data_IF_455886804289
#
_entry.id   IF_455886804289
#
_cell.length_a   1.000
_cell.length_b   1.000
_cell.length_c   1.000
_cell.angle_alpha   90.00
_cell.angle_beta   90.00
_cell.angle_gamma   90.00
#
_symmetry.space_group_name_H-M   'P 1'
#
loop_
_entity.id
_entity.type
_entity.pdbx_description
1 polymer ?
#
# COMPACT_ATOMS: atom_id res chain seq x y z
N UNK A 1 44.27 -33.33 -17.76
CA UNK A 1 44.78 -34.31 -16.25
C UNK A 1 43.23 -34.43 -15.56
N UNK A 2 42.25 -35.71 -15.28
CA UNK A 2 41.24 -35.53 -14.46
C UNK A 2 39.65 -34.64 -15.08
N UNK A 3 38.92 -36.35 -15.33
CA UNK A 3 37.96 -36.64 -15.24
C UNK A 3 37.57 -36.31 -13.65
N UNK A 4 35.84 -36.26 -14.38
CA UNK A 4 34.85 -36.60 -13.38
C UNK A 4 33.94 -37.73 -13.10
N UNK A 5 33.89 -37.43 -11.91
CA UNK A 5 32.88 -38.26 -10.99
C UNK A 5 31.70 -37.54 -10.90
N UNK A 6 30.70 -38.47 -11.64
CA UNK A 6 29.12 -38.54 -11.26
C UNK A 6 28.68 -39.40 -10.51
N UNK A 7 28.00 -39.73 -9.50
CA UNK A 7 27.91 -40.27 -8.60
C UNK A 7 26.11 -40.64 -8.62
N UNK A 8 25.35 -41.49 -9.01
CA UNK A 8 24.14 -41.86 -9.18
C UNK A 8 23.55 -42.09 -7.89
N UNK A 9 22.59 -41.87 -6.89
CA UNK A 9 21.91 -42.30 -5.98
C UNK A 9 20.58 -43.36 -6.01
N UNK A 10 20.77 -44.78 -6.21
CA UNK A 10 19.74 -45.09 -6.24
C UNK A 10 18.94 -45.16 -5.24
N UNK A 11 16.91 -44.71 -5.44
CA UNK A 11 16.35 -45.22 -3.93
C UNK A 11 15.18 -46.43 -4.87
N UNK A 12 15.64 -47.30 -3.41
CA UNK A 12 14.63 -48.70 -3.95
C UNK A 12 13.29 -48.37 -3.80
N UNK A 13 12.65 -49.15 -4.25
CA UNK A 13 11.14 -48.98 -3.79
C UNK A 13 10.64 -49.68 -2.78
N UNK A 14 10.14 -49.16 -1.42
CA UNK A 14 9.23 -49.93 -0.45
C UNK A 14 7.85 -49.86 -0.25
N UNK A 15 7.26 -50.82 -0.67
CA UNK A 15 5.93 -51.57 -0.74
C UNK A 15 5.03 -50.96 0.81
N UNK A 16 4.35 -50.05 0.29
CA UNK A 16 3.56 -50.30 1.92
C UNK A 16 1.91 -50.87 1.77
N UNK A 17 2.36 -51.21 3.06
CA UNK A 17 0.77 -52.68 3.90
C UNK A 17 -0.12 -51.69 3.91
N UNK A 18 -1.21 -51.96 3.45
CA UNK A 18 -2.70 -51.44 3.76
C UNK A 18 -3.28 -52.21 5.10
N UNK A 19 -3.65 -51.39 6.23
CA UNK A 19 -3.99 -51.54 7.70
C UNK A 19 -5.93 -52.35 7.08
N UNK A 20 -6.13 -53.65 7.78
CA UNK A 20 -7.84 -53.62 7.57
C UNK A 20 -8.30 -52.56 8.72
N UNK A 21 -9.81 -52.62 8.94
CA UNK A 21 -10.39 -52.42 9.77
C UNK A 21 -11.72 -53.28 9.86
N UNK A 22 -12.01 -54.27 10.43
CA UNK A 22 -13.41 -54.80 10.93
C UNK A 22 -14.30 -53.57 12.04
N UNK A 23 -15.21 -53.72 11.29
CA UNK A 23 -16.33 -54.44 11.75
C UNK A 23 -17.28 -53.85 13.10
N UNK A 24 -18.42 -53.22 13.11
CA UNK A 24 -19.65 -52.86 14.41
C UNK A 24 -19.61 -52.13 15.09
N UNK A 25 -20.82 -51.22 15.64
CA UNK A 25 -21.32 -50.61 16.78
C UNK A 25 -23.11 -50.47 15.93
N UNK A 26 -24.36 -50.81 15.74
CA UNK A 26 -25.19 -50.78 16.93
C UNK A 26 -25.92 -49.52 16.90
N UNK A 27 -27.16 -49.64 16.00
CA UNK A 27 -28.44 -49.61 16.08
C UNK A 27 -28.56 -48.24 17.39
N UNK A 28 -29.81 -47.23 16.35
CA UNK A 28 -30.75 -47.12 16.65
C UNK A 28 -32.03 -46.40 18.07
N UNK A 29 -32.30 -45.40 18.01
CA UNK A 29 -33.98 -45.20 18.37
C UNK A 29 -33.91 -44.40 19.89
N UNK A 30 -34.23 -43.37 19.74
CA UNK A 30 -35.59 -42.80 20.33
C UNK A 30 -35.95 -43.05 21.80
N UNK A 31 -36.05 -42.24 22.83
CA UNK A 31 -37.11 -41.80 23.65
C UNK A 31 -37.55 -40.60 24.19
N UNK A 32 -38.20 -39.67 23.88
CA UNK A 32 -38.25 -38.23 24.37
C UNK A 32 -38.95 -38.47 26.30
N UNK A 33 -38.52 -37.29 26.52
CA UNK A 33 -39.18 -36.96 27.76
C UNK A 33 -39.06 -35.73 28.23
N UNK A 34 -39.89 -34.45 28.53
CA UNK A 34 -40.34 -33.27 28.44
C UNK A 34 -39.78 -33.06 29.98
N UNK A 35 -39.33 -31.79 30.25
CA UNK A 35 -39.95 -31.28 31.48
C UNK A 35 -38.59 -31.01 32.49
N UNK A 36 -37.81 -29.66 32.29
CA UNK A 36 -37.38 -29.26 33.50
C UNK A 36 -37.36 -27.76 33.08
N UNK A 37 -37.97 -26.91 32.55
CA UNK A 37 -38.10 -25.69 32.47
C UNK A 37 -37.25 -24.94 33.97
N UNK A 38 -36.81 -23.60 34.43
CA UNK A 38 -36.05 -23.37 35.65
C UNK A 38 -34.62 -24.05 36.06
N UNK A 39 -33.81 -23.91 35.28
CA UNK A 39 -32.56 -23.02 35.72
C UNK A 39 -31.53 -23.33 34.55
N UNK A 40 -31.70 -22.33 34.19
CA UNK A 40 -30.90 -21.57 32.82
C UNK A 40 -29.64 -20.65 33.55
N UNK A 41 -29.49 -21.16 34.40
CA UNK A 41 -28.18 -20.25 35.00
C UNK A 41 -27.10 -19.36 33.73
N UNK A 42 -27.64 -17.83 34.16
CA UNK A 42 -26.69 -17.08 33.52
C UNK A 42 -25.27 -17.21 33.20
N UNK A 43 -24.78 -18.14 32.41
CA UNK A 43 -23.28 -18.10 32.31
C UNK A 43 -23.41 -16.96 31.53
N UNK A 44 -23.29 -15.84 31.92
CA UNK A 44 -22.68 -14.73 31.83
C UNK A 44 -21.08 -15.18 31.49
N UNK A 45 -21.01 -15.65 30.19
CA UNK A 45 -19.06 -16.04 29.81
C UNK A 45 -18.89 -14.31 29.54
N UNK A 46 -18.76 -13.76 30.69
CA UNK A 46 -17.95 -12.86 30.59
C UNK A 46 -16.60 -13.60 29.52
N UNK A 47 -16.67 -13.55 28.22
CA UNK A 47 -15.32 -13.46 28.04
C UNK A 47 -14.81 -12.79 27.86
N UNK A 48 -13.54 -12.68 29.22
CA UNK A 48 -12.70 -12.07 29.92
C UNK A 48 -11.76 -11.55 28.73
N UNK A 49 -11.69 -10.44 28.51
CA UNK A 49 -11.12 -9.60 27.47
C UNK A 49 -9.84 -9.69 27.62
N UNK A 50 -9.30 -11.05 27.33
CA UNK A 50 -7.88 -10.87 27.46
C UNK A 50 -6.66 -9.94 26.71
N UNK A 51 -7.05 -8.80 26.88
CA UNK A 51 -6.21 -7.60 26.48
C UNK A 51 -5.03 -8.13 26.99
N UNK A 52 -3.95 -8.27 25.93
CA UNK A 52 -2.98 -8.33 26.88
C UNK A 52 -1.62 -7.78 25.56
N UNK A 53 -0.79 -6.96 25.84
CA UNK A 53 0.08 -6.93 26.94
C UNK A 53 0.76 -5.09 27.05
N UNK A 54 0.58 -4.88 26.51
CA UNK A 54 1.57 -3.17 26.70
C UNK A 54 1.04 -2.46 27.29
N UNK A 55 1.58 -1.67 28.44
CA UNK A 55 0.32 -0.24 29.11
C UNK A 55 0.66 0.62 27.90
N UNK A 56 -0.59 1.52 28.12
CA UNK A 56 -0.57 2.81 27.57
C UNK A 56 0.43 3.23 27.60
N UNK A 57 1.34 4.12 26.54
CA UNK A 57 2.65 5.09 26.50
C UNK A 57 2.19 6.25 26.24
N UNK A 58 2.69 7.17 27.54
CA UNK A 58 2.72 8.18 27.11
C UNK A 58 4.14 9.16 26.86
N UNK A 59 4.17 9.38 25.41
CA UNK A 59 5.31 10.69 24.91
C UNK A 59 4.68 11.95 24.49
N UNK A 60 5.77 12.63 24.72
CA UNK A 60 5.68 14.31 23.72
C UNK A 60 3.98 14.08 24.20
N UNK A 61 3.26 14.32 25.11
CA UNK A 61 1.85 14.57 25.65
C UNK A 61 1.28 13.80 24.45
N UNK A 62 1.32 13.09 24.03
CA UNK A 62 0.41 11.70 23.12
C UNK A 62 0.22 10.46 23.80
N UNK A 63 -0.65 9.50 23.92
CA UNK A 63 -1.03 8.26 24.70
C UNK A 63 -1.04 7.45 23.30
N UNK A 64 -0.43 6.56 23.37
CA UNK A 64 0.03 5.72 22.63
C UNK A 64 -0.69 4.26 23.25
N UNK A 65 -2.10 3.84 22.82
CA UNK A 65 -3.19 2.94 23.35
C UNK A 65 -3.56 1.56 22.13
N UNK A 66 -2.86 0.40 22.64
CA UNK A 66 -2.90 -0.94 21.77
C UNK A 66 -4.36 -1.28 22.20
N UNK A 67 -4.76 -1.89 21.04
CA UNK A 67 -6.28 -2.50 21.07
C UNK A 67 -6.45 -3.35 20.08
N UNK A 68 -7.61 -4.09 20.23
CA UNK A 68 -7.88 -5.28 19.36
C UNK A 68 -8.79 -4.65 18.49
N UNK A 69 -9.25 -5.13 16.72
CA UNK A 69 -10.60 -4.53 16.10
C UNK A 69 -11.22 -5.80 16.14
N UNK A 70 -12.07 -6.32 16.53
CA UNK A 70 -13.02 -7.42 16.34
C UNK A 70 -13.41 -7.52 14.69
N UNK A 71 -12.91 -8.80 14.18
CA UNK A 71 -13.48 -9.05 12.72
C UNK A 71 -14.62 -9.70 13.26
N UNK A 72 -15.54 -10.07 11.68
CA UNK A 72 -16.89 -10.86 12.19
C UNK A 72 -16.73 -12.23 12.28
N UNK A 73 -15.51 -12.63 11.85
CA UNK A 73 -15.00 -14.19 11.46
C UNK A 73 -14.51 -14.26 13.17
N UNK A 74 -14.09 -13.48 13.66
CA UNK A 74 -13.83 -13.66 15.60
C UNK A 74 -12.40 -13.48 15.40
N UNK A 75 -11.78 -13.40 14.06
CA UNK A 75 -10.00 -12.77 13.93
C UNK A 75 -10.03 -11.08 14.88
N UNK A 76 -8.90 -11.13 15.37
CA UNK A 76 -8.79 -9.61 16.33
C UNK A 76 -7.30 -8.69 15.48
N UNK A 77 -7.79 -7.80 14.39
CA UNK A 77 -6.68 -6.87 13.99
C UNK A 77 -6.19 -6.27 15.03
N UNK A 78 -4.73 -6.13 15.21
CA UNK A 78 -3.72 -5.28 16.27
C UNK A 78 -3.57 -3.82 15.95
N UNK A 79 -3.89 -3.14 16.20
CA UNK A 79 -4.30 -1.68 16.24
C UNK A 79 -3.36 -0.45 17.27
N UNK A 80 -3.23 0.46 17.31
CA UNK A 80 -2.44 1.18 17.64
C UNK A 80 -2.95 2.27 17.67
N UNK A 81 -3.59 2.97 18.74
CA UNK A 81 -4.30 4.18 18.93
C UNK A 81 -3.24 5.74 18.94
N UNK A 82 -3.05 6.39 18.79
CA UNK A 82 -2.17 7.86 18.97
C UNK A 82 -3.20 8.92 18.91
N UNK A 83 -3.74 9.38 20.19
CA UNK A 83 -4.14 10.31 21.09
C UNK A 83 -3.83 11.41 21.92
N UNK A 84 -4.19 12.62 21.62
CA UNK A 84 -3.66 13.58 22.95
C UNK A 84 -3.78 13.43 24.47
N UNK A 85 -3.04 12.92 24.86
CA UNK A 85 -2.77 12.26 26.01
C UNK A 85 -4.11 13.30 27.08
N UNK A 86 -3.72 14.55 27.31
CA UNK A 86 -4.38 15.51 28.08
C UNK A 86 -6.08 15.93 27.77
N UNK A 87 -6.76 15.51 26.98
CA UNK A 87 -7.84 15.15 26.03
C UNK A 87 -9.23 15.29 27.46
N UNK A 88 -10.28 16.16 27.09
CA UNK A 88 -11.28 15.47 27.97
C UNK A 88 -11.87 14.69 27.42
N UNK A 89 -12.64 13.78 28.44
CA UNK A 89 -13.74 12.76 28.20
C UNK A 89 -14.19 13.18 27.34
N UNK A 90 -15.00 13.82 27.31
CA UNK A 90 -16.01 14.21 26.59
C UNK A 90 -15.38 14.24 24.71
N UNK A 91 -14.06 14.98 25.11
CA UNK A 91 -13.51 15.43 23.00
C UNK A 91 -13.72 13.95 22.61
N UNK A 92 -14.41 14.58 20.78
CA UNK A 92 -13.89 13.50 20.13
C UNK A 92 -13.51 14.32 19.10
N UNK A 93 -12.80 13.12 17.87
CA UNK A 93 -11.58 13.62 17.48
C UNK A 93 -12.26 12.58 15.12
N UNK A 94 -11.96 13.64 14.39
CA UNK A 94 -11.73 12.99 13.51
C UNK A 94 -10.74 11.97 13.95
N UNK A 95 -11.13 10.50 12.96
CA UNK A 95 -9.92 9.51 12.72
C UNK A 95 -8.84 9.78 11.42
N UNK A 96 -7.31 9.38 11.63
CA UNK A 96 -6.76 9.47 10.62
C UNK A 96 -6.21 7.70 10.67
N UNK A 97 -6.83 7.33 9.71
CA UNK A 97 -6.30 5.44 9.54
C UNK A 97 -5.06 5.27 8.48
N UNK A 98 -3.93 4.69 8.89
CA UNK A 98 -2.95 4.04 8.36
C UNK A 98 -3.19 2.61 9.07
N UNK A 99 -3.56 1.64 7.73
CA UNK A 99 -3.46 0.57 7.51
C UNK A 99 -2.78 0.01 6.78
N UNK A 100 -1.81 -1.07 6.36
CA UNK A 100 -1.10 -1.67 5.95
C UNK A 100 -0.08 -3.11 7.03
N UNK A 101 0.53 -3.95 6.04
CA UNK A 101 1.64 -5.10 6.58
C UNK A 101 2.62 -5.05 7.58
N UNK A 102 3.30 -3.32 7.39
CA UNK A 102 4.58 -2.88 7.63
C UNK A 102 4.20 -2.98 9.12
N UNK A 103 4.22 -4.05 9.79
CA UNK A 103 3.90 -4.31 11.64
C UNK A 103 4.55 -2.98 12.40
N UNK A 104 3.34 -2.28 12.81
CA UNK A 104 2.88 -0.69 13.26
C UNK A 104 3.96 -1.32 14.50
N UNK A 105 4.53 -2.02 15.58
CA UNK A 105 5.00 -1.61 16.38
C UNK A 105 6.65 -1.84 16.11
N UNK A 106 7.52 -2.45 15.30
CA UNK A 106 8.67 -1.99 14.74
C UNK A 106 8.90 -0.75 14.05
N UNK A 107 7.41 -0.28 12.91
CA UNK A 107 7.89 1.22 12.64
C UNK A 107 7.29 2.19 13.66
N UNK A 108 7.23 1.96 14.94
CA UNK A 108 7.07 3.33 15.62
C UNK A 108 7.51 4.19 16.00
N UNK A 109 8.71 4.37 16.12
CA UNK A 109 9.97 5.12 15.95
C UNK A 109 10.01 5.80 14.51
N UNK A 110 9.57 5.22 13.72
CA UNK A 110 9.42 5.86 12.45
C UNK A 110 8.57 6.64 11.96
N UNK A 111 7.52 6.30 12.19
CA UNK A 111 6.12 7.16 11.90
C UNK A 111 6.05 7.81 13.15
N UNK A 112 6.66 7.99 14.62
CA UNK A 112 5.82 9.16 15.82
C UNK A 112 5.63 10.48 14.99
N UNK A 113 6.70 10.78 14.67
CA UNK A 113 7.22 12.75 14.22
C UNK A 113 5.64 12.73 13.18
N UNK A 114 5.37 11.48 12.09
CA UNK A 114 4.49 11.74 11.11
C UNK A 114 3.51 11.77 11.84
N UNK A 115 2.98 11.35 12.68
CA UNK A 115 1.65 10.87 13.34
C UNK A 115 1.16 12.34 14.55
N UNK A 116 2.53 12.58 15.60
CA UNK A 116 2.64 13.48 15.84
C UNK A 116 1.99 14.33 15.53
N UNK A 117 2.16 15.09 14.05
CA UNK A 117 2.07 16.62 13.34
C UNK A 117 0.14 16.47 13.38
N UNK A 118 -0.17 15.60 13.28
CA UNK A 118 -1.42 15.34 13.20
C UNK A 118 -2.57 15.56 14.56
N UNK A 119 -1.72 14.71 15.54
CA UNK A 119 -2.61 14.25 16.85
C UNK A 119 -2.43 15.82 17.40
N UNK A 120 -1.57 16.94 17.41
CA UNK A 120 -1.48 17.86 17.87
C UNK A 120 -2.25 19.25 16.82
N UNK A 121 -3.20 18.92 16.30
CA UNK A 121 -3.96 19.32 15.26
C UNK A 121 -5.35 19.26 15.17
N UNK A 122 -5.39 18.11 16.18
CA UNK A 122 -6.78 17.61 16.86
C UNK A 122 -7.11 15.97 16.05
N UNK A 123 -6.76 15.55 15.71
CA UNK A 123 -7.03 14.38 15.47
C UNK A 123 -6.34 12.80 15.89
N UNK A 124 -7.19 11.87 15.57
CA UNK A 124 -6.59 10.54 16.31
C UNK A 124 -6.25 9.80 15.25
N UNK A 125 -4.63 9.35 15.53
CA UNK A 125 -4.77 8.35 14.33
C UNK A 125 -4.49 7.08 14.81
N UNK A 126 -5.37 6.66 13.98
CA UNK A 126 -4.89 4.39 14.17
C UNK A 126 -3.94 4.33 13.17
N UNK A 127 -3.18 3.03 13.73
CA UNK A 127 -2.40 2.58 12.82
C UNK A 127 -2.48 0.85 12.95
N UNK A 128 -2.93 0.14 11.82
CA UNK A 128 -3.62 -0.99 12.01
C UNK A 128 -2.51 -2.08 11.16
N UNK A 129 -2.10 -3.01 11.42
CA UNK A 129 -1.71 -4.40 11.08
C UNK A 129 -2.78 -5.20 10.57
N UNK A 130 -2.47 -5.10 8.93
CA UNK A 130 -3.85 -6.06 8.63
C UNK A 130 -3.72 -7.16 8.85
N UNK A 131 -4.31 -8.06 8.63
CA UNK A 131 -4.79 -9.68 8.99
C UNK A 131 -3.35 -10.29 8.91
N UNK A 132 -3.25 -11.21 9.80
CA UNK A 132 -1.97 -12.40 9.27
C UNK A 132 -0.17 -11.76 9.04
N UNK A 133 -0.64 -10.03 9.61
CA UNK A 133 0.74 -9.76 9.21
C UNK A 133 0.85 -8.82 11.05
N UNK A 134 2.45 -8.74 11.12
CA UNK A 134 2.79 -7.98 12.48
C UNK A 134 2.10 -8.33 13.71
N UNK A 135 1.18 -8.19 14.67
CA UNK A 135 0.82 -8.48 15.58
C UNK A 135 -0.86 -9.09 15.92
N UNK A 136 -1.38 -8.67 14.61
CA UNK A 136 -3.17 -8.96 13.62
C UNK A 136 -2.48 -10.72 13.73
N UNK A 137 -4.10 -11.30 14.24
CA UNK A 137 -4.37 -12.59 14.47
C UNK A 137 -4.58 -12.82 13.17
N UNK A 138 -5.10 -14.39 13.05
CA UNK A 138 -5.47 -15.16 11.37
C UNK A 138 -4.10 -15.19 10.33
N UNK A 139 -4.66 -15.93 9.25
CA UNK A 139 -3.88 -16.04 8.26
C UNK A 139 -3.41 -14.96 7.15
N UNK A 140 -2.25 -15.02 7.32
CA UNK A 140 -1.61 -13.98 6.25
C UNK A 140 -2.26 -14.46 4.99
N UNK A 141 -3.08 -12.94 4.56
CA UNK A 141 -3.38 -12.83 3.55
C UNK A 141 -2.74 -13.20 1.53
N UNK A 142 -3.08 -14.40 1.03
CA UNK A 142 -2.69 -14.60 -0.37
C UNK A 142 -1.81 -13.74 -1.70
N UNK A 143 -1.70 -12.29 -0.99
CA UNK A 143 -1.42 -11.71 -1.76
C UNK A 143 -1.76 -9.90 -1.83
N UNK A 144 -0.98 -9.07 -1.95
CA UNK A 144 -1.21 -7.69 -1.53
C UNK A 144 -2.96 -7.20 -2.38
N UNK A 145 -3.16 -6.82 -1.45
CA UNK A 145 -4.81 -6.09 -1.68
C UNK A 145 -5.51 -7.29 -1.94
N UNK A 146 -5.62 -8.32 -1.33
CA UNK A 146 -6.60 -9.04 -1.35
C UNK A 146 -8.47 -8.28 -1.41
N UNK A 147 -9.23 -9.19 -1.61
CA UNK A 147 -10.56 -8.97 -1.25
C UNK A 147 -10.93 -8.96 0.29
N UNK A 148 -9.85 -10.10 1.31
CA UNK A 148 -10.42 -9.93 2.18
C UNK A 148 -9.59 -8.53 3.02
N UNK A 149 -8.67 -8.26 2.57
CA UNK A 149 -7.84 -7.11 3.32
C UNK A 149 -8.78 -5.72 3.20
N UNK A 150 -9.52 -5.88 2.29
CA UNK A 150 -10.55 -5.24 1.53
C UNK A 150 -11.71 -4.66 2.56
N UNK A 151 -12.21 -6.14 2.84
CA UNK A 151 -13.11 -6.39 3.36
C UNK A 151 -12.91 -6.29 5.07
N UNK A 152 -11.86 -6.27 5.77
CA UNK A 152 -11.41 -6.06 6.78
C UNK A 152 -11.11 -4.77 6.92
N UNK A 153 -10.95 -3.74 5.81
CA UNK A 153 -10.54 -2.28 6.00
C UNK A 153 -11.87 -1.68 6.25
N UNK A 154 -13.31 -2.43 5.50
CA UNK A 154 -14.37 -1.55 5.97
C UNK A 154 -14.53 -1.54 7.12
N UNK A 155 -14.15 -3.17 7.55
CA UNK A 155 -14.87 -3.45 9.53
C UNK A 155 -14.07 -1.77 9.89
N UNK A 156 -12.99 -1.89 9.87
CA UNK A 156 -11.75 -1.03 11.01
C UNK A 156 -12.33 0.25 10.37
N UNK A 157 -12.44 0.35 9.47
CA UNK A 157 -13.39 2.33 9.48
C UNK A 157 -14.01 1.90 9.74
N UNK A 158 -15.73 1.42 9.65
CA UNK A 158 -17.16 1.35 11.00
C UNK A 158 -16.75 1.42 11.60
N UNK A 159 -16.01 -0.02 12.59
CA UNK A 159 -15.37 0.46 14.14
C UNK A 159 -14.80 1.63 14.61
N UNK A 160 -13.97 2.10 14.10
CA UNK A 160 -13.21 3.72 14.58
C UNK A 160 -14.42 4.77 14.33
N UNK A 161 -15.19 4.62 13.38
CA UNK A 161 -16.21 5.82 13.27
C UNK A 161 -17.13 5.36 14.03
N UNK A 162 -17.24 4.71 14.88
CA UNK A 162 -18.27 4.12 16.00
C UNK A 162 -17.95 4.52 17.52
N UNK A 163 -16.70 4.29 17.74
CA UNK A 163 -15.68 4.53 19.24
C UNK A 163 -16.35 6.01 20.09
N UNK A 164 -16.34 6.08 20.81
CA UNK A 164 -16.90 6.87 22.19
C UNK A 164 -16.09 8.28 21.68
N UNK A 165 -14.79 8.31 21.56
CA UNK A 165 -14.10 9.55 21.46
C UNK A 165 -13.77 10.01 19.67
N UNK A 166 -14.53 9.22 18.56
CA UNK A 166 -14.96 9.36 17.28
C UNK A 166 -16.16 10.45 17.11
N UNK A 167 -15.72 11.33 16.01
CA UNK A 167 -16.17 12.02 15.30
C UNK A 167 -17.40 11.10 14.54
N UNK A 168 -17.37 9.98 14.16
CA UNK A 168 -17.74 9.30 12.80
C UNK A 168 -16.90 9.89 11.65
N UNK A 169 -16.27 10.67 11.50
CA UNK A 169 -15.68 10.88 10.37
C UNK A 169 -14.17 10.10 9.95
N UNK A 170 -13.94 9.23 8.97
CA UNK A 170 -12.24 8.87 9.23
C UNK A 170 -11.92 9.22 7.87
N UNK A 171 -10.63 9.58 7.88
CA UNK A 171 -9.29 9.53 6.59
C UNK A 171 -8.50 8.76 6.41
N UNK A 172 -8.46 8.46 5.47
CA UNK A 172 -6.75 7.27 5.33
C UNK A 172 -5.70 8.50 4.69
N UNK A 173 -4.69 7.47 5.09
CA UNK A 173 -3.29 8.76 4.35
C UNK A 173 -2.11 7.54 4.38
N UNK A 174 -1.46 7.05 3.83
CA UNK A 174 -0.18 6.43 3.82
C UNK A 174 0.76 6.77 2.43
N UNK A 175 2.24 6.19 2.67
CA UNK A 175 3.00 6.39 1.61
C UNK A 175 2.82 4.67 0.56
N UNK A 176 3.26 4.57 -0.58
CA UNK A 176 3.25 2.95 -1.00
C UNK A 176 2.50 2.81 -0.60
N UNK A 177 1.84 1.18 0.05
CA UNK A 177 0.87 0.39 0.28
C UNK A 177 -0.05 0.83 1.17
N UNK A 178 0.06 2.06 2.10
CA UNK A 178 -1.16 3.04 2.52
C UNK A 178 -1.49 4.01 1.34
N UNK A 179 -0.96 4.06 0.41
CA UNK A 179 -1.34 5.12 -0.62
C UNK A 179 -2.26 4.06 -1.67
N UNK A 180 -2.03 2.98 -1.83
CA UNK A 180 -2.52 2.01 -2.82
C UNK A 180 -4.03 1.91 -2.10
N UNK A 181 -3.95 0.88 -0.85
CA UNK A 181 -5.09 0.64 -0.23
C UNK A 181 -6.26 1.96 0.08
N UNK A 182 -5.48 2.94 0.27
CA UNK A 182 -6.64 4.12 0.54
C UNK A 182 -7.43 4.32 -0.80
N UNK A 183 -6.21 4.27 -2.03
CA UNK A 183 -7.19 4.43 -3.12
C UNK A 183 -7.94 3.28 -3.52
N UNK A 184 -7.85 2.36 -3.17
CA UNK A 184 -8.92 0.58 -3.25
C UNK A 184 -10.04 0.92 -2.26
N UNK A 185 -9.56 1.63 -1.23
CA UNK A 185 -10.74 1.86 0.03
C UNK A 185 -11.66 2.76 -0.39
N UNK A 186 -11.41 4.03 -0.90
CA UNK A 186 -11.97 4.83 -1.67
C UNK A 186 -12.98 4.70 -2.97
N UNK A 187 -12.57 3.22 -3.97
CA UNK A 187 -13.50 2.37 -5.06
C UNK A 187 -14.44 2.02 -4.12
N UNK A 188 -14.33 1.90 -2.84
CA UNK A 188 -15.52 0.95 -2.38
C UNK A 188 -16.44 2.01 -1.52
N UNK A 189 -15.92 3.02 -1.26
CA UNK A 189 -16.84 4.10 -1.14
C UNK A 189 -17.48 3.72 0.57
N UNK A 190 -16.81 3.01 1.65
CA UNK A 190 -17.29 3.14 2.87
C UNK A 190 -17.78 4.43 3.59
N UNK A 191 -18.99 4.53 4.38
CA UNK A 191 -20.22 5.29 4.72
C UNK A 191 -19.43 6.51 5.73
N UNK A 192 -18.34 5.21 6.29
CA UNK A 192 -17.48 6.75 7.07
C UNK A 192 -16.07 7.45 6.49
N UNK A 193 -15.35 6.87 5.23
CA UNK A 193 -14.76 7.17 5.04
C UNK A 193 -15.26 8.49 4.27
N UNK A 194 -14.36 9.84 4.70
CA UNK A 194 -14.82 11.03 4.30
C UNK A 194 -13.49 11.68 3.33
N UNK A 195 -12.10 11.49 3.26
CA UNK A 195 -11.07 11.67 2.58
C UNK A 195 -9.82 10.82 2.35
N UNK A 196 -9.66 11.05 1.46
CA UNK A 196 -8.12 10.47 1.55
C UNK A 196 -6.77 10.91 1.35
N UNK A 197 -5.42 10.86 1.23
CA UNK A 197 -4.22 11.44 0.63
C UNK A 197 -3.38 10.22 0.21
N UNK A 198 -2.86 9.95 -0.83
CA UNK A 198 -2.36 8.90 -1.53
C UNK A 198 -1.09 9.52 -1.60
N UNK A 199 0.37 8.87 -1.07
CA UNK A 199 1.46 9.48 -1.06
C UNK A 199 2.26 8.27 -2.03
N UNK A 200 3.02 8.48 -3.31
CA UNK A 200 3.86 7.21 -4.18
C UNK A 200 2.79 6.78 -4.14
N UNK A 201 1.86 6.19 -4.66
CA UNK A 201 0.87 5.14 -5.01
C UNK A 201 0.54 5.31 -6.03
N UNK A 202 0.05 4.05 -6.49
CA UNK A 202 -1.04 3.69 -7.94
C UNK A 202 -2.45 3.47 -7.89
N UNK A 203 -3.09 3.60 -8.66
CA UNK A 203 -4.30 3.52 -9.31
C UNK A 203 -4.33 2.43 -10.28
N UNK A 204 -3.23 1.59 -10.69
CA UNK A 204 -3.11 0.63 -11.78
C UNK A 204 -1.76 -0.46 -11.45
N UNK A 205 -2.21 -1.61 -10.94
CA UNK A 205 -1.44 -2.49 -10.48
C UNK A 205 -0.66 -3.34 -11.59
N UNK A 206 -1.10 -3.43 -12.95
CA UNK A 206 -0.67 -4.15 -14.14
C UNK A 206 0.61 -3.39 -14.26
N UNK A 207 -0.02 -2.13 -14.74
CA UNK A 207 0.54 -1.12 -15.24
C UNK A 207 1.73 -0.44 -14.42
N UNK A 208 1.82 -0.43 -13.60
CA UNK A 208 2.53 0.93 -12.22
C UNK A 208 2.94 0.06 -11.20
N UNK A 209 2.76 -1.27 -10.43
CA UNK A 209 3.37 -1.38 -9.55
C UNK A 209 4.33 -2.47 -9.85
N UNK A 210 5.31 -2.34 -8.59
CA UNK A 210 6.30 -3.34 -8.44
C UNK A 210 6.75 -4.72 -9.30
N UNK A 211 5.88 -5.31 -9.17
CA UNK A 211 5.67 -6.43 -9.66
C UNK A 211 5.53 -6.32 -11.14
N UNK A 212 5.04 -5.11 -12.50
CA UNK A 212 5.14 -5.21 -13.13
C UNK A 212 5.05 -3.81 -13.70
N UNK A 213 5.58 -2.98 -14.76
CA UNK A 213 5.93 -1.64 -15.36
C UNK A 213 5.90 -1.63 -16.91
N UNK A 214 4.43 -0.88 -17.20
CA UNK A 214 4.06 -0.99 -19.06
C UNK A 214 3.94 -2.66 -19.29
N UNK A 215 3.05 -3.42 -18.35
CA UNK A 215 3.45 -4.83 -18.62
C UNK A 215 5.05 -5.29 -18.72
N UNK A 216 5.46 -4.81 -18.47
CA UNK A 216 7.60 -5.69 -18.52
C UNK A 216 7.27 -6.49 -16.65
N UNK A 217 8.00 -7.41 -16.83
CA UNK A 217 8.03 -8.07 -15.00
C UNK A 217 9.01 -7.39 -14.45
N UNK A 218 8.98 -6.95 -13.67
CA UNK A 218 10.67 -6.63 -12.79
C UNK A 218 10.12 -7.68 -11.47
N UNK A 219 11.49 -7.46 -11.33
CA UNK A 219 11.98 -8.20 -10.14
C UNK A 219 12.86 -7.23 -8.66
N UNK A 220 12.37 -7.20 -8.04
CA UNK A 220 12.40 -6.17 -6.59
C UNK A 220 13.09 -6.66 -5.50
N UNK A 221 13.81 -5.92 -4.88
CA UNK A 221 14.01 -6.27 -3.41
C UNK A 221 13.09 -6.28 -2.55
N UNK A 222 12.28 -5.52 -2.90
CA UNK A 222 10.84 -5.33 -1.72
C UNK A 222 9.97 -6.52 -1.89
N UNK A 223 9.96 -7.38 -2.71
CA UNK A 223 8.90 -8.50 -2.99
C UNK A 223 9.56 -9.69 -2.48
N UNK A 224 10.62 -9.75 -2.23
CA UNK A 224 11.51 -10.76 -1.24
C UNK A 224 11.53 -10.70 0.01
N UNK A 225 11.62 -9.02 0.68
CA UNK A 225 11.81 -8.30 1.53
C UNK A 225 9.81 -8.60 2.06
N UNK A 226 8.98 -8.38 1.33
CA UNK A 226 7.67 -8.75 2.29
C UNK A 226 7.46 -9.73 2.59
N UNK A 227 7.93 -11.12 1.80
CA UNK A 227 7.74 -12.25 2.07
C UNK A 227 8.46 -12.52 3.18
N UNK A 228 9.18 -12.31 3.24
CA UNK A 228 10.38 -12.18 4.84
C UNK A 228 9.41 -11.39 5.98
N UNK A 229 9.11 -10.43 5.39
CA UNK A 229 8.52 -9.22 7.00
C UNK A 229 7.14 -9.78 6.94
N UNK A 230 6.54 -10.56 6.27
CA UNK A 230 5.15 -11.12 6.31
C UNK A 230 5.47 -12.56 7.64
N UNK A 231 6.60 -13.14 7.40
CA UNK A 231 7.31 -14.52 8.63
C UNK A 231 7.34 -14.36 9.68
N UNK A 232 7.86 -12.88 10.08
CA UNK A 232 7.94 -12.25 11.21
C UNK A 232 7.53 -12.45 12.67
N UNK A 233 7.79 -13.20 13.34
CA UNK A 233 6.79 -13.05 14.93
C UNK A 233 6.60 -11.83 15.49
N UNK A 234 5.70 -11.78 16.26
CA UNK A 234 5.01 -10.45 16.13
C UNK A 234 5.82 -10.42 17.89
N UNK A 235 6.19 -9.15 18.00
CA UNK A 235 6.87 -8.86 19.29
C UNK A 235 6.42 -7.91 20.41
N UNK A 236 6.42 -8.02 21.65
CA UNK A 236 7.24 -8.09 21.76
C UNK A 236 7.40 -10.08 22.77
N UNK A 237 5.98 -10.69 23.09
CA UNK A 237 5.86 -11.53 23.70
C UNK A 237 5.83 -12.95 22.47
N UNK A 238 7.09 -13.03 21.93
CA UNK A 238 6.85 -14.18 20.18
C UNK A 238 6.35 -15.71 21.06
N UNK A 239 5.21 -15.72 20.58
CA UNK A 239 4.07 -17.05 20.52
C UNK A 239 5.37 -17.74 19.09
N UNK A 240 5.97 -18.64 19.27
CA UNK A 240 6.04 -19.42 17.89
C UNK A 240 5.55 -20.80 17.91
N UNK A 241 3.98 -21.18 17.55
CA UNK A 241 3.70 -22.64 18.12
C UNK A 241 2.80 -22.78 16.81
N UNK A 242 2.31 -24.25 17.03
CA UNK A 242 1.49 -24.35 15.25
C UNK A 242 0.85 -23.70 14.64
N UNK A 243 -0.17 -22.77 15.37
CA UNK A 243 -0.86 -21.68 14.47
C UNK A 243 -0.01 -21.20 13.80
N UNK A 244 1.52 -20.27 14.74
CA UNK A 244 2.60 -19.64 13.71
C UNK A 244 3.13 -20.02 12.47
N UNK A 245 3.39 -21.44 12.86
CA UNK A 245 3.77 -22.26 11.51
C UNK A 245 3.30 -22.37 10.46
N UNK A 246 1.78 -22.94 10.48
CA UNK A 246 0.09 -22.25 9.44
C UNK A 246 -0.25 -21.36 8.92
N UNK A 247 -0.01 -19.99 9.76
CA UNK A 247 -0.74 -18.87 9.64
C UNK A 247 -0.06 -18.05 8.98
N UNK A 248 1.32 -18.76 9.17
CA UNK A 248 2.50 -17.53 8.40
C UNK A 248 3.83 -18.43 7.72
N UNK A 249 3.64 -19.40 7.75
CA UNK A 249 4.80 -20.14 6.94
C UNK A 249 4.25 -21.30 5.97
N UNK A 250 3.24 -21.74 6.09
CA UNK A 250 2.14 -22.87 5.10
C UNK A 250 2.05 -21.92 4.60
N UNK A 251 2.18 -20.92 3.78
CA UNK A 251 1.22 -19.96 2.63
C UNK A 251 2.71 -19.44 1.35
N UNK A 252 2.29 -20.04 0.49
CA UNK A 252 2.85 -19.87 -0.61
C UNK A 252 3.32 -18.10 -0.68
N UNK A 253 4.46 -18.38 -1.08
CA UNK A 253 5.15 -16.50 -1.19
C UNK A 253 4.55 -15.98 -2.08
N UNK A 254 4.32 -14.60 -2.18
CA UNK A 254 3.40 -13.99 -2.85
C UNK A 254 4.70 -13.59 -4.38
N UNK A 255 6.00 -13.49 -4.10
CA UNK A 255 6.41 -13.30 -5.03
C UNK A 255 5.79 -14.18 -6.49
N UNK A 256 6.01 -15.54 -6.03
CA UNK A 256 5.68 -17.02 -7.34
C UNK A 256 3.93 -16.57 -7.59
N UNK A 257 3.57 -15.59 -7.30
CA UNK A 257 1.94 -15.43 -7.61
C UNK A 257 1.80 -14.91 -8.52
N UNK A 258 2.85 -13.03 -8.48
CA UNK A 258 3.00 -12.09 -9.06
C UNK A 258 3.65 -13.19 -10.66
N UNK A 259 4.73 -13.51 -10.47
CA UNK A 259 5.57 -14.25 -11.39
C UNK A 259 4.43 -14.76 -12.26
N UNK A 260 3.48 -15.39 -11.86
CA UNK A 260 2.59 -16.45 -12.78
C UNK A 260 1.50 -15.39 -13.71
N UNK A 261 1.53 -14.27 -13.10
CA UNK A 261 0.43 -13.56 -13.51
C UNK A 261 0.79 -12.35 -14.39
N UNK A 262 1.08 -12.92 -15.36
CA UNK A 262 2.14 -12.27 -16.79
C UNK A 262 1.63 -11.25 -17.48
N UNK A 263 0.09 -11.31 -17.20
CA UNK A 263 -0.96 -10.67 -18.01
C UNK A 263 -1.93 -9.78 -17.23
N UNK A 264 -1.99 -8.66 -17.84
CA UNK A 264 -3.48 -7.61 -17.40
C UNK A 264 -4.28 -8.24 -17.22
N UNK A 265 -5.37 -8.36 -16.62
CA UNK A 265 -6.79 -9.21 -16.41
C UNK A 265 -6.99 -9.49 -14.77
N UNK A 266 -8.29 -10.21 -15.06
CA UNK A 266 -9.01 -10.32 -13.40
C UNK A 266 -8.38 -9.92 -12.35
N UNK A 267 -7.40 -10.90 -11.98
CA UNK A 267 -6.02 -10.29 -11.03
C UNK A 267 -5.87 -9.10 -10.74
N UNK A 268 -4.94 -8.12 -11.69
CA UNK A 268 -4.75 -7.12 -11.49
C UNK A 268 -5.85 -6.39 -11.18
N UNK A 269 -7.23 -6.00 -12.02
CA UNK A 269 -8.27 -5.39 -12.26
C UNK A 269 -9.13 -5.21 -10.75
N UNK A 270 -8.94 -6.30 -10.30
CA UNK A 270 -9.40 -6.18 -8.76
C UNK A 270 -9.91 -4.68 -7.92
N UNK A 271 -8.32 -4.35 -7.59
CA UNK A 271 -7.65 -3.41 -7.10
C UNK A 271 -7.12 -2.50 -7.61
N UNK A 272 -7.57 -2.23 -8.90
CA UNK A 272 -6.76 -1.44 -9.73
C UNK A 272 -7.83 -0.87 -10.40
N UNK A 273 -8.53 1.14 -10.60
CA UNK A 273 -9.17 1.71 -11.38
C UNK A 273 -9.15 1.45 -12.69
N UNK A 274 -8.10 1.21 -13.04
CA UNK A 274 -8.35 1.15 -14.40
C UNK A 274 -9.06 2.04 -15.75
N UNK A 275 -10.03 1.40 -15.92
CA UNK A 275 -10.97 2.54 -16.94
C UNK A 275 -11.98 3.07 -16.22
N UNK A 276 -12.25 2.32 -14.87
CA UNK A 276 -13.40 2.82 -14.13
C UNK A 276 -12.83 3.98 -12.72
N UNK A 277 -13.01 5.19 -12.90
CA UNK A 277 -12.49 6.28 -12.28
C UNK A 277 -13.62 6.80 -11.18
N UNK A 278 -15.12 6.67 -11.99
CA UNK A 278 -16.44 7.18 -11.74
C UNK A 278 -16.97 6.35 -10.22
N UNK A 279 -16.05 4.89 -10.02
CA UNK A 279 -16.07 4.54 -8.65
C UNK A 279 -15.70 5.09 -7.42
N UNK A 280 -14.57 5.70 -7.42
CA UNK A 280 -14.63 6.58 -6.52
C UNK A 280 -15.32 8.01 -6.31
N UNK A 281 -15.57 8.46 -5.20
CA UNK A 281 -16.93 9.24 -5.01
C UNK A 281 -16.37 10.20 -3.47
N UNK A 282 -15.32 9.49 -3.25
CA UNK A 282 -14.50 9.53 -2.08
C UNK A 282 -13.44 11.17 -1.97
N UNK A 283 -13.63 12.61 -2.00
CA UNK A 283 -12.48 13.32 -1.77
C UNK A 283 -10.89 13.19 -1.86
N UNK A 284 -10.36 12.72 -3.28
CA UNK A 284 -8.77 12.41 -3.30
C UNK A 284 -7.72 13.27 -2.93
N UNK A 285 -6.78 13.12 -2.50
CA UNK A 285 -5.54 13.97 -2.45
C UNK A 285 -4.13 12.81 -3.09
N UNK A 286 -3.95 13.41 -3.85
CA UNK A 286 -2.40 12.35 -4.41
C UNK A 286 -1.07 12.93 -4.33
N UNK A 287 -0.22 12.75 -3.97
CA UNK A 287 0.99 13.59 -4.15
C UNK A 287 2.53 12.14 -4.45
N UNK A 288 2.77 12.69 -5.38
CA UNK A 288 3.91 11.89 -6.14
C UNK A 288 5.35 12.49 -6.40
N UNK A 289 5.81 11.64 -7.14
CA UNK A 289 7.56 11.71 -7.68
C UNK A 289 8.59 11.51 -8.48
N UNK A 290 8.68 12.64 -9.39
CA UNK A 290 9.07 12.45 -10.45
C UNK A 290 10.29 11.44 -11.09
N UNK A 291 11.05 10.99 -9.38
CA UNK A 291 11.80 9.38 -10.11
C UNK A 291 11.29 8.60 -8.97
N UNK A 292 10.10 8.57 -8.45
CA UNK A 292 9.39 7.39 -7.84
C UNK A 292 8.66 6.60 -8.87
N UNK A 293 8.49 5.13 -8.84
CA UNK A 293 7.89 4.47 -9.61
C UNK A 293 6.28 4.61 -9.91
N UNK A 294 5.77 5.40 -9.00
CA UNK A 294 4.75 5.74 -9.49
C UNK A 294 4.02 7.03 -9.68
N UNK A 295 5.05 7.57 -10.58
CA UNK A 295 4.47 9.13 -11.29
C UNK A 295 3.58 9.00 -12.01
N UNK A 296 3.17 8.31 -12.94
CA UNK A 296 1.83 8.28 -13.54
C UNK A 296 0.66 8.65 -13.12
N UNK A 297 0.68 7.96 -11.51
CA UNK A 297 -0.47 7.77 -10.68
C UNK A 297 -1.39 9.06 -10.87
N UNK A 298 -0.28 10.04 -10.24
CA UNK A 298 -1.07 11.93 -10.05
C UNK A 298 -1.70 12.49 -11.36
N UNK A 299 -0.99 12.45 -12.38
CA UNK A 299 -1.60 13.17 -13.38
C UNK A 299 -2.55 12.45 -14.03
N UNK A 300 -2.55 11.10 -14.45
CA UNK A 300 -3.92 10.12 -14.40
C UNK A 300 -5.01 10.02 -13.45
N UNK A 301 -5.44 10.41 -12.00
CA UNK A 301 -6.02 10.53 -11.15
C UNK A 301 -6.34 11.77 -11.27
N UNK A 302 -5.95 13.10 -11.53
CA UNK A 302 -6.09 14.82 -11.77
C UNK A 302 -7.09 14.71 -13.36
N UNK A 303 -6.99 14.03 -14.41
CA UNK A 303 -7.19 13.77 -15.47
C UNK A 303 -8.68 12.87 -15.44
N UNK A 304 -8.57 12.13 -14.62
CA UNK A 304 -9.41 10.82 -14.94
C UNK A 304 -10.81 11.00 -13.87
N UNK A 305 -10.45 11.85 -12.72
CA UNK A 305 -11.17 11.30 -11.59
C UNK A 305 -12.24 12.62 -11.54
N UNK A 306 -13.66 12.21 -11.35
CA UNK A 306 -14.90 13.24 -11.02
C UNK A 306 -14.93 13.60 -9.88
N UNK A 307 -14.53 12.99 -8.88
CA UNK A 307 -14.61 13.32 -7.44
C UNK A 307 -13.62 14.29 -7.07
N UNK A 308 -13.89 15.20 -6.17
CA UNK A 308 -12.80 16.67 -5.41
C UNK A 308 -11.59 16.10 -5.48
N UNK A 309 -10.30 16.58 -6.45
CA UNK A 309 -9.09 15.69 -6.39
C UNK A 309 -7.88 16.94 -6.22
N UNK A 310 -6.94 16.79 -5.56
CA UNK A 310 -5.83 17.47 -5.78
C UNK A 310 -4.61 16.74 -5.42
N UNK A 311 -3.57 17.44 -6.10
CA UNK A 311 -2.71 16.74 -6.49
C UNK A 311 -1.21 17.12 -6.70
N UNK A 312 -0.03 16.73 -5.98
CA UNK A 312 1.28 17.14 -6.02
C UNK A 312 2.34 16.51 -6.33
N UNK A 313 3.57 16.90 -7.22
CA UNK A 313 3.99 16.34 -7.98
C UNK A 313 5.40 16.90 -7.92
N UNK A 314 6.53 16.51 -6.68
CA UNK A 314 7.60 16.75 -6.46
C UNK A 314 8.90 15.92 -6.87
N UNK A 315 10.14 16.77 -7.34
CA UNK A 315 11.28 16.01 -8.08
C UNK A 315 11.87 14.62 -6.95
N UNK A 316 10.89 14.19 -5.91
CA UNK A 316 11.08 13.46 -5.12
C UNK A 316 11.31 11.45 -5.56
N UNK A 317 12.46 10.52 -5.31
CA UNK A 317 12.31 9.41 -5.39
C UNK A 317 11.08 8.79 -4.24
N UNK A 318 10.81 7.47 -4.26
CA UNK A 318 10.27 6.98 -3.18
C UNK A 318 10.11 7.25 -1.64
N UNK A 319 9.88 8.47 -1.45
CA UNK A 319 9.60 9.04 -0.32
C UNK A 319 9.04 10.18 0.35
N UNK A 320 8.90 10.45 1.53
CA UNK A 320 7.96 11.27 2.17
C UNK A 320 8.52 12.40 2.04
N UNK A 321 7.67 14.00 1.49
CA UNK A 321 8.22 14.83 0.49
C UNK A 321 8.75 15.95 2.32
N UNK A 322 8.74 15.70 3.12
CA UNK A 322 9.56 16.70 4.22
C UNK A 322 10.40 15.51 4.75
N UNK A 323 10.60 14.63 4.41
CA UNK A 323 12.06 14.07 4.38
C UNK A 323 12.68 13.83 3.03
N UNK A 324 12.52 14.67 2.45
CA UNK A 324 12.63 14.57 0.40
C UNK A 324 14.08 13.68 0.09
N UNK A 325 14.20 12.48 -0.65
CA UNK A 325 15.64 12.94 -1.60
C UNK A 325 14.46 12.42 -3.09
N UNK A 326 15.63 13.06 -4.40
CA UNK A 326 16.32 14.91 -3.80
C UNK A 326 15.66 15.58 -3.35
N UNK A 327 16.00 16.92 -3.13
CA UNK A 327 15.87 18.01 -2.83
C UNK A 327 14.92 18.28 -3.88
N UNK A 328 14.59 19.66 -3.83
CA UNK A 328 14.02 20.68 -2.22
C UNK A 328 12.78 19.79 -1.75
N UNK A 329 13.02 19.15 -0.46
CA UNK A 329 11.38 18.93 0.38
C UNK A 329 10.28 20.25 -0.02
N UNK A 330 9.01 19.74 0.47
CA UNK A 330 8.33 20.44 1.18
C UNK A 330 7.29 19.46 2.44
N UNK A 331 6.91 20.29 2.83
CA UNK A 331 5.91 20.15 4.42
C UNK A 331 4.46 19.81 3.80
N UNK A 332 4.51 18.69 3.27
CA UNK A 332 3.32 18.01 2.64
C UNK A 332 1.99 18.09 3.25
N UNK A 333 2.45 17.85 4.83
CA UNK A 333 1.44 17.44 6.24
C UNK A 333 0.90 19.10 6.12
N UNK A 334 1.39 19.90 6.20
CA UNK A 334 0.48 20.90 5.85
C UNK A 334 -0.97 21.07 5.23
N UNK A 335 -0.45 20.63 3.90
CA UNK A 335 -1.47 21.06 2.99
C UNK A 335 -2.87 19.47 3.25
N UNK A 336 -2.41 18.65 4.07
CA UNK A 336 -2.63 17.54 3.97
C UNK A 336 -3.92 17.65 5.46
N UNK A 337 -3.37 18.10 6.57
CA UNK A 337 -4.45 18.97 7.44
C UNK A 337 -5.44 20.01 6.77
N UNK A 338 -4.88 20.66 6.29
CA UNK A 338 -6.17 21.49 5.21
C UNK A 338 -6.82 20.88 4.75
N UNK A 339 -6.68 19.84 3.74
CA UNK A 339 -7.42 19.04 2.91
C UNK A 339 -8.12 18.19 4.48
N UNK A 340 -7.90 17.19 5.19
CA UNK A 340 -8.94 16.86 6.32
C UNK A 340 -9.54 17.54 7.24
N UNK A 341 -9.34 18.98 6.97
CA UNK A 341 -10.05 19.88 8.21
C UNK A 341 -10.79 20.47 7.14
N UNK A 342 -11.27 20.72 6.20
CA UNK A 342 -12.18 20.90 5.01
C UNK A 342 -12.87 19.21 5.16
N UNK A 343 -12.55 18.17 4.76
CA UNK A 343 -13.34 16.86 4.67
C UNK A 343 -14.19 16.55 5.48
N UNK A 344 -13.29 16.12 7.08
CA UNK A 344 -13.42 16.04 8.19
C UNK A 344 -13.92 16.95 9.41
N UNK A 345 -13.49 18.05 9.34
CA UNK A 345 -13.99 19.06 10.37
C UNK A 345 -15.07 20.03 10.08
N UNK A 346 -15.37 20.40 8.63
CA UNK A 346 -16.06 20.92 7.87
C UNK A 346 -15.80 22.23 7.55
N UNK A 347 -14.43 22.41 7.82
CA UNK A 347 -13.71 24.18 8.25
C UNK A 347 -14.25 24.42 6.49
N UNK A 348 -13.51 25.86 6.99
CA UNK A 348 -13.01 26.58 5.25
C UNK A 348 -11.83 26.74 5.25
N UNK A 349 -10.88 26.13 4.56
CA UNK A 349 -9.70 26.15 4.66
C UNK A 349 -9.15 26.70 2.93
N UNK A 350 -10.14 27.59 2.32
CA UNK A 350 -9.51 27.49 1.22
C UNK A 350 -9.13 26.60 0.50
N UNK A 351 -8.75 25.68 1.02
CA UNK A 351 -8.19 24.32 -0.05
C UNK A 351 -9.03 23.97 -1.91
N UNK A 352 -10.04 24.01 -1.81
CA UNK A 352 -10.91 23.91 -2.96
C UNK A 352 -10.68 25.01 -3.58
N UNK A 353 -10.51 26.44 -3.63
CA UNK A 353 -10.21 27.45 -4.11
C UNK A 353 -8.81 27.58 -4.86
N UNK A 354 -8.29 26.94 -4.50
CA UNK A 354 -6.40 26.81 -5.43
C UNK A 354 -6.34 26.10 -6.63
N UNK A 355 -5.55 26.47 -7.09
CA UNK A 355 -4.82 25.48 -8.22
C UNK A 355 -4.85 23.98 -7.62
N UNK A 356 -5.38 22.78 -8.42
CA UNK A 356 -6.02 21.36 -7.97
C UNK A 356 -4.46 20.98 -8.21
N UNK A 357 -3.22 21.23 -8.88
CA UNK A 357 -2.61 20.56 -9.26
C UNK A 357 -0.83 21.63 -8.94
N UNK A 358 -0.41 21.00 -7.90
CA UNK A 358 1.14 21.82 -7.80
C UNK A 358 2.11 20.77 -8.17
N UNK A 359 3.24 21.40 -8.69
CA UNK A 359 4.14 20.80 -9.89
C UNK A 359 5.20 21.38 -9.59
N UNK A 360 6.40 20.69 -9.36
CA UNK A 360 7.94 20.51 -9.48
C UNK A 360 8.31 20.70 -11.24
N UNK A 361 8.32 21.77 -11.79
CA UNK A 361 9.15 21.93 -13.03
C UNK A 361 10.77 21.62 -13.13
N UNK A 362 11.11 20.54 -13.29
CA UNK A 362 12.63 20.04 -13.12
C UNK A 362 13.54 20.95 -14.57
N UNK A 363 14.39 21.55 -13.88
CA UNK A 363 15.66 22.03 -14.89
C UNK A 363 16.58 21.21 -15.21
N UNK A 364 17.51 21.12 -16.01
CA UNK A 364 18.21 20.18 -16.28
C UNK A 364 19.67 20.18 -15.38
N UNK A 365 19.97 18.94 -15.35
CA UNK A 365 20.98 18.12 -14.27
C UNK A 365 22.14 17.31 -15.03
N UNK A 366 22.78 17.23 -15.04
CA UNK A 366 23.79 16.24 -15.32
C UNK A 366 23.22 15.17 -14.97
N UNK A 367 23.51 13.69 -15.79
CA UNK A 367 22.96 12.40 -15.39
C UNK A 367 23.50 11.66 -13.76
N UNK A 368 22.98 10.89 -13.32
CA UNK A 368 23.23 10.21 -11.82
C UNK A 368 22.70 11.28 -10.73
N UNK A 369 22.17 10.32 -9.24
CA UNK A 369 22.23 10.73 -8.38
C UNK A 369 22.46 12.10 -7.92
N UNK A 370 21.59 13.17 -7.35
CA UNK A 370 21.43 14.56 -7.30
C UNK A 370 21.18 14.99 -5.86
N UNK A 371 21.72 15.71 -4.94
CA UNK A 371 21.20 15.74 -3.74
C UNK A 371 20.26 16.78 -3.83
N UNK A 372 20.18 17.75 -5.00
CA UNK A 372 18.99 18.77 -5.30
C UNK A 372 18.87 19.05 -6.70
N UNK A 373 17.40 18.90 -6.87
CA UNK A 373 17.44 18.97 -8.33
C UNK A 373 16.64 20.77 -8.62
N UNK A 374 17.42 20.51 -9.86
CA UNK A 374 16.81 22.06 -10.19
C UNK A 374 15.66 22.74 -10.66
N UNK A 375 15.41 23.72 -10.87
CA UNK A 375 14.09 23.58 -11.47
C UNK A 375 12.89 24.49 -9.89
N UNK A 376 11.47 24.80 -9.75
CA UNK A 376 10.84 25.75 -9.63
C UNK A 376 9.65 25.00 -9.43
N UNK A 377 8.58 25.70 -8.11
CA UNK A 377 7.15 25.40 -8.09
C UNK A 377 6.17 25.77 -9.19
N UNK A 378 5.27 25.21 -9.67
CA UNK A 378 4.37 25.61 -10.72
C UNK A 378 2.75 25.44 -9.97
N UNK A 379 1.85 25.89 -10.07
CA UNK A 379 0.81 25.83 -9.67
C UNK A 379 -0.41 25.71 -10.73
N UNK A 380 -1.20 24.84 -11.39
CA UNK A 380 -1.92 25.04 -12.12
C UNK A 380 -3.58 24.40 -11.50
N UNK A 381 -4.51 24.72 -13.00
CA UNK A 381 -5.73 24.08 -12.70
C UNK A 381 -6.09 22.41 -12.74
N UNK A 382 -5.30 21.88 -13.21
CA UNK A 382 -5.46 20.41 -13.33
C UNK A 382 -4.16 19.71 -14.51
N UNK A 383 -4.26 18.35 -14.53
CA UNK A 383 -3.41 17.77 -15.80
C UNK A 383 -4.40 16.98 -16.95
N UNK A 384 -4.64 17.15 -17.95
CA UNK A 384 -3.08 17.79 -18.52
C UNK A 384 -3.15 19.65 -18.79
N UNK A 385 -1.96 20.21 -18.50
CA UNK A 385 -2.02 21.25 -17.74
C UNK A 385 -2.82 22.09 -19.70
N UNK A 386 -3.74 23.44 -19.38
CA UNK A 386 -4.48 23.22 -20.70
C UNK A 386 -3.65 23.98 -21.80
N UNK A 387 -2.66 25.03 -21.50
CA UNK A 387 -1.46 25.27 -22.44
C UNK A 387 -0.35 24.50 -23.16
N UNK A 388 -0.62 23.17 -23.14
CA UNK A 388 0.22 21.86 -23.51
C UNK A 388 0.08 22.19 -25.08
N UNK A 389 1.52 22.16 -25.93
CA UNK A 389 1.51 21.75 -27.40
C UNK A 389 2.09 20.65 -27.93
N UNK A 390 1.95 19.72 -28.25
CA UNK A 390 2.04 19.00 -28.74
C UNK A 390 3.00 19.11 -29.81
N UNK A 391 4.35 18.74 -29.74
CA UNK A 391 5.37 19.08 -30.59
C UNK A 391 6.34 17.53 -31.18
N UNK A 392 5.60 17.04 -32.80
CA UNK A 392 5.92 16.22 -33.15
C UNK A 392 7.68 15.85 -33.78
N UNK A 393 8.62 15.30 -33.10
CA UNK A 393 9.73 15.32 -33.52
C UNK A 393 9.92 13.77 -33.98
N UNK A 394 10.17 13.62 -35.60
CA UNK A 394 10.34 12.64 -36.66
C UNK A 394 12.06 12.59 -36.40
N UNK A 395 12.04 10.95 -36.45
CA UNK A 395 13.55 10.37 -36.47
C UNK A 395 14.18 10.14 -37.87
N UNK A 396 15.33 10.84 -38.37
CA UNK A 396 15.62 10.76 -39.89
C UNK A 396 16.91 9.59 -39.95
N UNK A 397 17.25 9.76 -40.87
CA UNK A 397 18.28 9.10 -41.56
C UNK A 397 19.44 9.00 -40.80
N UNK A 398 19.76 10.39 -40.71
CA UNK A 398 21.26 10.56 -39.95
C UNK A 398 21.31 10.85 -38.52
N UNK A 399 20.23 10.14 -38.20
CA UNK A 399 19.99 9.54 -37.07
C UNK A 399 19.77 11.19 -36.08
N UNK A 400 18.80 12.39 -36.57
CA UNK A 400 18.45 13.38 -36.06
C UNK A 400 16.99 13.14 -35.82
N UNK A 401 16.64 14.26 -35.00
CA UNK A 401 15.31 14.45 -34.82
C UNK A 401 14.69 15.82 -35.46
N UNK A 402 13.90 16.00 -36.23
CA UNK A 402 12.88 16.90 -36.75
C UNK A 402 11.72 17.04 -36.80
N UNK A 403 10.63 18.26 -36.66
CA UNK A 403 9.89 18.62 -36.66
C UNK A 403 9.16 18.57 -38.38
N UNK A 404 10.33 18.47 -39.47
CA UNK A 404 9.33 17.85 -40.62
C UNK A 404 9.48 16.38 -40.94
N UNK A 405 8.48 16.02 -41.53
CA UNK A 405 8.22 14.90 -41.58
C UNK A 405 9.22 14.19 -42.80
N UNK A 406 9.66 13.04 -42.48
CA UNK A 406 10.67 12.43 -43.94
C UNK A 406 9.88 11.88 -45.26
N UNK A 407 10.49 13.07 -45.99
CA UNK A 407 10.24 13.29 -47.16
C UNK A 407 10.78 12.55 -47.89
N UNK A 408 10.27 11.14 -48.59
CA UNK A 408 10.43 10.95 -49.82
C UNK A 408 11.64 9.36 -49.56
N UNK A 409 11.24 8.28 -49.74
CA UNK A 409 12.17 7.02 -50.33
C UNK A 409 11.83 5.92 -49.07
N UNK A 410 11.91 5.21 -49.57
CA UNK A 410 11.48 3.86 -48.68
C UNK A 410 12.23 3.63 -47.06
N UNK A 411 11.02 3.39 -46.61
CA UNK A 411 11.32 3.69 -45.03
C UNK A 411 12.39 3.06 -44.22
N UNK A 412 13.91 3.80 -43.72
CA UNK A 412 15.03 3.82 -43.93
C UNK A 412 14.53 2.87 -42.35
N UNK A 413 15.68 1.74 -42.63
CA UNK A 413 15.29 1.03 -41.33
C UNK A 413 16.43 0.84 -40.21
N UNK A 414 16.85 1.20 -39.51
CA UNK A 414 17.78 1.19 -38.33
C UNK A 414 17.48 0.16 -37.78
N UNK A 415 18.62 -1.00 -37.92
CA UNK A 415 18.84 -2.45 -36.72
C UNK A 415 19.83 -2.44 -35.98
N UNK A 416 19.28 -2.49 -34.61
CA UNK A 416 19.98 -2.63 -33.25
C UNK A 416 19.95 -4.59 -33.22
N UNK A 417 21.45 -4.80 -32.86
CA UNK A 417 20.96 -6.34 -32.02
C UNK A 417 20.44 -5.95 -30.61
N UNK A 418 19.36 -7.14 -30.63
CA UNK A 418 18.96 -7.24 -28.71
C UNK A 418 19.82 -7.99 -28.07
N UNK A 419 20.46 -7.31 -27.58
CA UNK A 419 20.98 -8.30 -26.11
C UNK A 419 20.26 -8.24 -24.93
N UNK A 420 19.99 -9.48 -23.92
CA UNK A 420 19.03 -8.85 -23.16
C UNK A 420 19.55 -8.58 -21.55
N UNK A 421 21.47 -8.70 -21.71
CA UNK A 421 21.72 -8.03 -21.05
C UNK A 421 22.27 -6.73 -20.61
N UNK A 422 22.01 -6.03 -21.82
CA UNK A 422 21.93 -4.38 -22.15
C UNK A 422 21.34 -3.47 -21.04
N UNK A 423 20.10 -3.83 -20.56
CA UNK A 423 19.16 -2.99 -19.85
C UNK A 423 19.64 -3.27 -18.29
N UNK A 424 20.63 -4.47 -17.87
CA UNK A 424 21.06 -4.16 -16.60
C UNK A 424 22.49 -4.00 -16.43
N UNK A 425 23.05 -3.44 -17.71
CA UNK A 425 24.76 -3.13 -17.59
C UNK A 425 24.40 -1.27 -18.29
N UNK A 426 23.11 -1.40 -18.59
CA UNK A 426 23.14 0.83 -19.40
C UNK A 426 22.24 1.38 -18.42
N UNK A 427 21.66 0.51 -17.21
CA UNK A 427 20.90 1.22 -16.41
C UNK A 427 21.62 1.58 -14.96
N UNK A 428 22.74 1.42 -15.27
CA UNK A 428 23.89 1.98 -13.86
C UNK A 428 23.21 1.47 -11.94
N UNK A 429 24.05 2.28 -11.48
CA UNK A 429 23.22 2.06 -9.73
C UNK A 429 21.76 2.09 -10.20
N UNK A 430 20.84 0.90 -10.79
CA UNK A 430 19.27 1.39 -10.19
C UNK A 430 19.42 1.00 -8.65
N UNK A 431 18.56 2.60 -7.88
CA UNK A 431 18.09 2.29 -7.04
C UNK A 431 16.28 1.53 -7.08
N UNK A 432 15.74 1.19 -5.89
CA UNK A 432 14.23 0.89 -5.63
C UNK A 432 14.05 0.47 -7.28
N UNK A 433 13.63 1.67 -8.04
CA UNK A 433 12.82 1.58 -9.25
C UNK A 433 13.86 2.24 -10.42
N UNK A 434 14.94 2.37 -10.45
CA UNK A 434 16.20 3.12 -11.42
C UNK A 434 15.87 4.61 -10.97
N UNK A 435 15.56 4.90 -10.35
CA UNK A 435 15.10 6.57 -9.20
C UNK A 435 15.62 7.66 -10.72
N UNK A 436 16.81 7.50 -10.92
CA UNK A 436 17.94 8.52 -11.48
C UNK A 436 18.06 7.97 -12.89
N UNK A 437 17.93 8.55 -13.68
CA UNK A 437 18.33 8.13 -15.35
C UNK A 437 19.89 8.50 -15.17
N UNK A 438 20.62 7.27 -15.40
CA UNK A 438 21.68 7.19 -15.39
C UNK A 438 22.48 7.87 -16.97
N UNK A 439 23.86 7.81 -16.81
CA UNK A 439 24.58 8.66 -18.52
C UNK A 439 24.38 7.57 -19.31
N UNK A 440 23.50 7.52 -20.27
CA UNK A 440 23.27 6.81 -21.24
C UNK A 440 24.31 6.38 -22.80
N UNK A 441 25.47 7.25 -21.77
CA UNK A 441 26.52 7.37 -23.28
C UNK A 441 27.24 6.14 -23.24
N UNK A 442 27.34 5.29 -22.22
CA UNK A 442 27.90 3.77 -21.84
C UNK A 442 27.53 2.88 -22.71
N UNK A 443 26.28 3.16 -23.44
CA UNK A 443 25.37 1.92 -23.71
C UNK A 443 25.54 1.88 -25.10
N UNK A 444 26.22 2.58 -26.01
CA UNK A 444 26.67 2.22 -27.35
C UNK A 444 27.58 1.54 -27.82
#
# INVERSE_FOLDING_TARGET
MLQRRVQTLNMKEGKLSKPKKEILMVRNMRRSLLITLSLALLITTTVANSQSRLPNVTHEGIEIKEIWIPMPDGVRLAASLFMPADRKATAKFPVLLEYLPYRKDESRKGRFAQFSYFISRGYVVARVDIRGSGTSEGKLIEYEYTDQEQEDGEVVIDWLSKQAWSTGKVGMFGISWGAFNSIQMAMRNPSALKAIVAIMGTDDLFRDDVHFIDGMMHVDSYEFGQDIANILPAPPDYVIDEAYFRDRFDTEPWLLIYKRQQHDGPFWNRASLNSDYSSIKIPTFVIGGWYDGYRDSVPRMLEKLEAPVKGIMGPWAHTLPNFPYPKPGMEWRHEAVRWFDHWLKGDDTGIMDEPRFAVYVREWHPPGAVDKVPGYWRWEDGWPIERTKKLALYAHADHTLSSAKSVGGDGQTHKLRYLPTVGVEASGNVNWWGDFPWDQRGTD
#
